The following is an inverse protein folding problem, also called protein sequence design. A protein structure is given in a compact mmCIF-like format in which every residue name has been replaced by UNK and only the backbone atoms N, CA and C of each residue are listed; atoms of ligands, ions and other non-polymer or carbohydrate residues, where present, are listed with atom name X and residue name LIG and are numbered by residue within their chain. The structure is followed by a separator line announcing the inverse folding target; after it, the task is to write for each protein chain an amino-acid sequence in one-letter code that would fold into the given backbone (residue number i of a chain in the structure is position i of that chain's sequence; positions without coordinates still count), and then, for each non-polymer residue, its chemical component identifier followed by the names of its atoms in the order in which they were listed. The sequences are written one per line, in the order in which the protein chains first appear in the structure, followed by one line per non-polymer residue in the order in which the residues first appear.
data_IF_190577514414
#
_entry.id   IF_190577514414
#
_cell.length_a   1.000
_cell.length_b   1.000
_cell.length_c   1.000
_cell.angle_alpha   90.00
_cell.angle_beta   90.00
_cell.angle_gamma   90.00
#
_symmetry.space_group_name_H-M   'P 1'
#
loop_
_entity.id
_entity.type
_entity.pdbx_description
1 polymer ?
#
# COMPACT_ATOMS: atom_id res chain seq x y z
N UNK A 1 -4.04 -41.88 -14.18
CA UNK A 1 -3.23 -41.47 -15.66
C UNK A 1 -2.78 -39.99 -15.23
N UNK A 2 -1.68 -39.87 -15.18
CA UNK A 2 -0.98 -38.88 -15.36
C UNK A 2 -1.76 -37.79 -16.53
N UNK A 3 -1.90 -36.27 -15.63
CA UNK A 3 -2.48 -35.38 -17.53
C UNK A 3 -1.39 -35.67 -18.20
N UNK A 4 -2.02 -35.16 -19.52
CA UNK A 4 -0.75 -34.42 -20.55
C UNK A 4 -0.71 -32.84 -20.38
N UNK A 5 0.10 -32.41 -21.09
CA UNK A 5 0.80 -31.02 -20.75
C UNK A 5 -0.20 -30.01 -21.84
N UNK A 6 -1.13 -30.80 -22.58
CA UNK A 6 -2.08 -29.75 -23.09
C UNK A 6 -3.44 -29.66 -22.27
N UNK A 7 -3.99 -31.03 -21.83
CA UNK A 7 -4.97 -31.18 -20.54
C UNK A 7 -4.53 -30.22 -19.09
N UNK A 8 -3.86 -29.81 -18.63
CA UNK A 8 -3.09 -29.49 -18.00
C UNK A 8 -3.25 -28.01 -18.13
N UNK A 9 -3.05 -27.52 -19.17
CA UNK A 9 -2.72 -26.14 -19.48
C UNK A 9 -4.17 -25.98 -19.55
N UNK A 10 -4.99 -26.52 -20.28
CA UNK A 10 -6.72 -26.34 -20.32
C UNK A 10 -7.30 -25.96 -19.21
N UNK A 11 -7.00 -27.03 -18.16
CA UNK A 11 -7.44 -26.70 -16.40
C UNK A 11 -6.76 -25.70 -15.88
N UNK A 12 -5.60 -25.58 -16.37
CA UNK A 12 -5.02 -24.17 -15.37
C UNK A 12 -5.70 -23.07 -16.15
N UNK A 13 -5.92 -22.79 -17.39
CA UNK A 13 -6.55 -21.58 -17.77
C UNK A 13 -7.95 -21.33 -17.04
N UNK A 14 -8.71 -22.29 -17.14
CA UNK A 14 -9.86 -22.47 -16.30
C UNK A 14 -9.92 -22.07 -15.25
N UNK A 15 -9.07 -22.61 -14.40
CA UNK A 15 -9.23 -22.42 -12.98
C UNK A 15 -8.14 -21.51 -12.40
N UNK A 16 -7.87 -19.99 -13.23
CA UNK A 16 -7.29 -19.36 -13.15
C UNK A 16 -7.92 -17.65 -13.49
N UNK A 17 -9.67 -18.33 -14.13
CA UNK A 17 -10.51 -17.44 -14.54
C UNK A 17 -11.49 -17.77 -13.14
N UNK A 18 -11.53 -18.87 -12.33
CA UNK A 18 -12.06 -18.82 -11.04
C UNK A 18 -11.91 -18.26 -9.60
N UNK A 19 -12.53 -17.70 -8.94
CA UNK A 19 -12.16 -16.66 -7.97
C UNK A 19 -11.38 -17.32 -6.80
N UNK A 20 -11.07 -18.44 -6.77
CA UNK A 20 -10.19 -19.24 -6.06
C UNK A 20 -8.87 -19.59 -6.47
N UNK A 21 -8.63 -19.55 -8.14
CA UNK A 21 -7.40 -19.21 -8.79
C UNK A 21 -7.13 -17.70 -8.70
N UNK A 22 -7.86 -16.53 -8.87
CA UNK A 22 -7.35 -15.13 -9.07
C UNK A 22 -6.36 -14.74 -7.95
N UNK A 23 -7.55 -15.42 -6.53
CA UNK A 23 -6.62 -15.29 -5.02
C UNK A 23 -5.39 -15.87 -5.37
N UNK A 24 -5.18 -17.55 -5.44
CA UNK A 24 -4.43 -17.92 -5.54
C UNK A 24 -2.77 -17.34 -6.18
N UNK A 25 -3.32 -16.95 -7.69
CA UNK A 25 -2.36 -16.33 -8.29
C UNK A 25 -2.17 -15.33 -7.48
N UNK A 26 -2.79 -14.41 -7.22
CA UNK A 26 -2.34 -12.59 -6.73
C UNK A 26 -1.32 -13.33 -5.15
N UNK A 27 -1.88 -14.39 -4.73
CA UNK A 27 -1.14 -14.63 -3.07
C UNK A 27 0.19 -14.77 -3.78
N UNK A 28 0.37 -15.89 -4.68
CA UNK A 28 1.34 -16.46 -5.60
C UNK A 28 2.91 -14.73 -5.31
N UNK A 29 2.32 -14.28 -6.37
CA UNK A 29 2.69 -13.32 -6.98
C UNK A 29 3.12 -11.98 -5.43
N UNK A 30 2.55 -12.13 -4.95
CA UNK A 30 2.97 -10.90 -3.23
C UNK A 30 4.22 -12.01 -2.40
N UNK A 31 3.82 -13.39 -3.00
CA UNK A 31 5.47 -14.07 -2.41
C UNK A 31 6.34 -14.21 -3.27
N UNK A 32 6.47 -13.95 -4.69
CA UNK A 32 7.81 -13.70 -5.30
C UNK A 32 8.20 -12.32 -5.21
N UNK A 33 7.19 -10.99 -4.72
CA UNK A 33 7.58 -10.21 -4.71
C UNK A 33 8.19 -9.89 -3.27
N UNK A 34 8.27 -10.19 -2.70
CA UNK A 34 8.61 -10.72 -1.49
C UNK A 34 7.68 -9.97 -0.04
N UNK A 35 6.76 -10.08 -0.40
CA UNK A 35 5.55 -9.75 0.84
C UNK A 35 5.56 -11.21 1.60
N UNK A 36 5.64 -10.86 2.57
CA UNK A 36 5.54 -11.65 3.64
C UNK A 36 4.61 -11.33 4.98
N UNK A 37 3.71 -12.02 5.33
CA UNK A 37 2.79 -11.89 6.28
C UNK A 37 1.89 -13.38 6.98
N UNK A 38 1.66 -13.48 7.97
CA UNK A 38 1.07 -14.08 8.04
C UNK A 38 0.46 -14.70 7.90
N UNK A 39 -1.00 -14.76 7.70
CA UNK A 39 -2.09 -15.16 7.18
C UNK A 39 -2.42 -14.18 5.48
N UNK A 40 -2.26 -14.93 4.36
CA UNK A 40 -2.13 -14.05 3.09
C UNK A 40 -3.98 -14.25 2.83
N UNK A 41 -4.69 -14.92 3.34
CA UNK A 41 -6.19 -15.29 3.26
C UNK A 41 -6.76 -14.18 3.78
N UNK A 42 -6.45 -13.57 4.72
CA UNK A 42 -6.70 -12.53 5.82
C UNK A 42 -6.13 -11.06 5.09
N UNK A 43 -4.93 -10.98 4.85
CA UNK A 43 -4.35 -10.02 3.82
C UNK A 43 -5.23 -9.90 2.42
N UNK A 44 -5.31 -10.96 1.68
CA UNK A 44 -6.36 -10.68 0.88
C UNK A 44 -7.62 -10.46 1.17
N UNK A 45 -8.34 -10.91 1.93
CA UNK A 45 -9.49 -9.76 1.90
C UNK A 45 -9.50 -8.57 2.04
N UNK A 46 -8.34 -8.45 3.19
CA UNK A 46 -8.07 -7.09 3.65
C UNK A 46 -7.76 -5.89 2.10
N UNK A 47 -6.77 -6.37 1.27
CA UNK A 47 -6.89 -6.13 -0.17
C UNK A 47 -8.17 -5.37 -0.79
N UNK A 48 -8.70 -6.94 -0.93
CA UNK A 48 -10.35 -6.84 -1.86
C UNK A 48 -11.19 -5.96 -1.31
N UNK A 49 -11.64 -6.03 -0.01
CA UNK A 49 -12.51 -5.36 0.85
C UNK A 49 -11.75 -3.33 0.65
N UNK A 50 -10.40 -3.04 0.52
CA UNK A 50 -10.03 -1.34 1.22
C UNK A 50 -10.11 -0.72 -0.62
N UNK A 51 -11.33 0.41 -0.35
CA UNK A 51 -11.78 0.83 -2.37
C UNK A 51 -11.16 2.36 -2.10
N UNK A 52 -10.68 2.59 -0.89
CA UNK A 52 -9.49 3.80 -0.77
C UNK A 52 -8.32 3.66 -0.35
N UNK A 53 -7.29 4.50 -1.09
CA UNK A 53 -5.80 4.87 -0.49
C UNK A 53 -5.60 4.89 1.01
N UNK A 54 -5.46 4.28 1.23
CA UNK A 54 -4.95 4.47 3.02
C UNK A 54 -3.96 5.72 2.94
N UNK A 55 -3.78 5.99 1.97
CA UNK A 55 -2.49 7.01 2.14
C UNK A 55 -3.12 8.89 1.82
N UNK A 56 -3.66 8.65 0.52
CA UNK A 56 -4.30 10.17 0.20
C UNK A 56 -6.14 10.01 -0.29
N UNK A 57 -6.42 8.75 0.04
CA UNK A 57 -7.71 8.78 0.04
C UNK A 57 -8.65 8.49 -1.13
N UNK A 58 -8.08 8.46 -2.23
CA UNK A 58 -8.29 8.07 -3.74
C UNK A 58 -9.01 7.43 -3.94
N UNK A 59 -10.38 6.98 -4.78
CA UNK A 59 -11.11 5.69 -4.88
C UNK A 59 -9.72 4.90 -5.72
N UNK A 60 -9.60 4.18 -5.17
CA UNK A 60 -8.86 2.63 -5.86
C UNK A 60 -9.96 2.31 -7.35
N UNK A 61 -8.89 1.87 -8.14
CA UNK A 61 -8.99 1.15 -9.19
C UNK A 61 -8.40 -0.05 -9.67
N UNK A 62 -8.98 -0.98 -10.14
CA UNK A 62 -8.19 -2.35 -10.63
C UNK A 62 -7.76 -2.41 -11.77
N UNK A 63 -6.51 -2.13 -11.83
CA UNK A 63 -6.27 -1.68 -13.44
C UNK A 63 -4.52 -1.04 -12.99
N UNK A 64 -3.90 -0.70 -14.79
CA UNK A 64 -2.99 -0.12 -14.50
C UNK A 64 -3.19 1.39 -14.41
N UNK A 65 -2.55 2.48 -13.51
CA UNK A 65 -2.85 3.93 -13.84
C UNK A 65 -2.53 4.21 -12.74
N UNK A 66 -2.78 5.53 -12.29
CA UNK A 66 -2.12 6.41 -11.09
C UNK A 66 -3.11 6.11 -9.40
N UNK A 67 -4.33 5.47 -9.77
CA UNK A 67 -5.15 4.76 -8.75
C UNK A 67 -5.19 3.76 -8.84
N UNK A 68 -4.70 2.69 -9.52
CA UNK A 68 -4.76 1.39 -9.36
C UNK A 68 -4.33 1.12 -8.00
N UNK A 69 -4.69 0.03 -7.74
CA UNK A 69 -4.27 -0.77 -6.68
C UNK A 69 -2.87 -1.26 -5.97
N UNK A 70 -2.34 -1.07 -5.41
CA UNK A 70 -1.43 -1.65 -4.56
C UNK A 70 -0.87 -2.46 -3.30
N UNK A 71 -0.18 -3.01 -3.40
CA UNK A 71 0.15 -3.96 -1.61
C UNK A 71 1.15 -3.16 -1.37
N UNK A 72 1.70 -2.14 -0.64
CA UNK A 72 2.97 -1.48 0.02
C UNK A 72 3.29 -2.84 0.95
N UNK A 73 4.65 -2.42 1.41
CA UNK A 73 5.64 -3.31 2.28
C UNK A 73 7.46 -3.05 2.08
N UNK A 74 7.40 -3.04 3.06
CA UNK A 74 8.89 -2.64 3.32
C UNK A 74 9.70 -3.63 2.84
N UNK A 75 10.84 -3.62 2.03
CA UNK A 75 11.87 -4.27 1.20
C UNK A 75 13.16 -4.67 1.97
N UNK A 76 13.40 -3.77 3.01
CA UNK A 76 14.22 -4.48 3.49
C UNK A 76 14.06 -5.40 4.98
N UNK A 77 12.75 -5.47 4.91
CA UNK A 77 12.30 -6.33 6.21
C UNK A 77 12.51 -7.87 5.00
N UNK A 78 12.87 -8.51 5.90
CA UNK A 78 12.88 -10.45 4.50
C UNK A 78 12.55 -11.53 5.91
N UNK A 79 12.50 -11.03 6.98
CA UNK A 79 12.67 -12.37 8.40
C UNK A 79 11.31 -12.05 9.29
N UNK A 80 10.23 -11.13 8.54
CA UNK A 80 8.95 -10.97 9.74
C UNK A 80 8.23 -10.27 8.72
N UNK A 81 6.62 -10.10 9.03
CA UNK A 81 5.83 -9.66 8.63
C UNK A 81 6.56 -7.95 7.82
N UNK A 82 6.04 -7.37 6.88
CA UNK A 82 6.46 -6.24 6.33
C UNK A 82 5.29 -5.55 5.67
N UNK A 83 4.08 -5.83 5.39
CA UNK A 83 2.74 -5.21 4.77
C UNK A 83 2.83 -4.03 5.68
N UNK A 84 3.17 -2.98 4.73
CA UNK A 84 2.22 -1.91 5.57
C UNK A 84 1.33 -0.92 5.30
N UNK A 85 0.77 -1.34 3.63
CA UNK A 85 -0.77 -0.58 3.82
C UNK A 85 -1.33 -0.89 2.04
N UNK A 86 -2.46 -0.86 1.77
CA UNK A 86 -3.19 -0.60 0.40
C UNK A 86 -3.37 0.78 0.13
N UNK A 87 -2.69 0.72 -1.07
CA UNK A 87 -2.11 1.94 -1.71
C UNK A 87 -2.32 2.48 -2.89
N UNK A 88 -2.77 3.71 -3.74
CA UNK A 88 -2.80 4.00 -4.95
C UNK A 88 -1.23 3.85 -5.82
N UNK A 89 -1.42 3.65 -7.55
CA UNK A 89 -0.29 3.17 -7.46
C UNK A 89 0.63 4.45 -7.32
N UNK A 90 0.01 5.62 -7.38
CA UNK A 90 0.85 7.12 -7.46
C UNK A 90 1.53 7.25 -5.95
N UNK A 91 0.73 7.08 -5.02
CA UNK A 91 1.16 6.87 -3.61
C UNK A 91 2.48 5.60 -3.18
N UNK A 92 2.20 4.95 -3.89
CA UNK A 92 3.05 3.67 -4.12
C UNK A 92 4.75 3.90 -4.83
N UNK A 93 4.42 4.64 -5.91
CA UNK A 93 5.72 4.83 -6.59
C UNK A 93 6.24 6.09 -6.36
N UNK A 94 5.83 7.08 -5.03
CA UNK A 94 5.91 8.60 -4.35
C UNK A 94 7.01 7.95 -2.95
N UNK A 95 6.04 7.04 -2.47
CA UNK A 95 6.40 6.59 -0.94
C UNK A 95 7.98 5.62 -1.28
N UNK A 96 8.32 5.20 -2.42
CA UNK A 96 9.20 4.47 -2.67
C UNK A 96 10.58 4.68 -1.95
N UNK A 97 10.81 5.67 -1.50
CA UNK A 97 11.82 5.75 -0.38
C UNK A 97 11.77 6.15 0.81
N UNK A 98 10.79 6.37 1.26
CA UNK A 98 10.62 7.47 3.00
C UNK A 98 9.88 7.15 3.42
N UNK A 99 8.46 6.35 3.83
CA UNK A 99 7.65 5.96 4.79
C UNK A 99 8.82 5.26 6.18
N UNK A 100 9.78 6.02 6.25
CA UNK A 100 10.22 5.29 7.55
C UNK A 100 9.23 5.74 8.90
N UNK A 101 8.55 6.48 8.47
CA UNK A 101 7.56 7.10 10.11
C UNK A 101 6.88 5.39 10.30
N UNK A 102 6.16 4.78 9.18
CA UNK A 102 4.84 3.97 9.69
C UNK A 102 3.23 4.63 9.59
N UNK A 103 3.27 6.37 9.52
CA UNK A 103 2.79 6.86 9.25
C UNK A 103 2.29 7.47 7.99
N UNK A 104 1.44 7.69 7.78
CA UNK A 104 1.14 8.72 6.66
C UNK A 104 1.23 9.75 6.52
N UNK A 105 1.29 10.17 5.26
CA UNK A 105 1.96 11.83 5.03
C UNK A 105 3.26 12.20 6.11
N UNK A 106 3.89 11.98 6.98
CA UNK A 106 5.06 12.07 8.03
C UNK A 106 6.01 11.16 7.20
N UNK A 107 7.52 11.52 6.74
CA UNK A 107 8.80 10.76 6.29
C UNK A 107 9.66 11.42 6.62
N UNK A 108 10.88 10.92 6.83
CA UNK A 108 12.11 11.71 6.83
C UNK A 108 12.98 11.68 5.67
N UNK A 109 12.96 13.29 6.00
CA UNK A 109 13.76 13.98 4.99
C UNK A 109 15.66 14.41 5.22
N UNK A 110 15.98 13.09 4.58
CA UNK A 110 17.43 12.90 4.59
C UNK A 110 18.52 13.71 4.20
N UNK A 111 17.58 14.84 3.38
CA UNK A 111 18.38 16.21 2.50
C UNK A 111 18.73 16.95 3.68
N UNK A 112 17.62 17.17 4.25
CA UNK A 112 17.74 18.15 5.02
C UNK A 112 17.60 17.38 7.16
N UNK A 113 17.76 16.74 6.98
CA UNK A 113 18.30 15.82 8.57
C UNK A 113 17.00 16.07 9.36
N UNK A 114 15.67 15.86 9.08
CA UNK A 114 14.30 16.15 9.37
C UNK A 114 13.19 15.58 8.95
N UNK A 115 12.21 15.19 9.48
CA UNK A 115 10.73 14.74 9.50
C UNK A 115 9.80 15.98 8.61
N UNK A 116 9.11 15.26 8.23
CA UNK A 116 8.31 15.98 7.35
C UNK A 116 6.93 15.57 7.03
N UNK A 117 6.08 16.79 7.59
CA UNK A 117 4.33 16.28 7.61
C UNK A 117 4.07 17.19 6.14
N UNK A 118 3.68 16.27 5.04
CA UNK A 118 3.25 16.79 3.90
C UNK A 118 1.85 16.40 3.19
N UNK A 119 0.46 17.18 3.08
CA UNK A 119 -0.28 17.00 2.59
C UNK A 119 -0.92 17.87 1.85
N UNK A 120 -1.76 17.37 0.58
CA UNK A 120 -2.48 18.14 -0.20
C UNK A 120 -3.92 18.36 0.16
N UNK A 121 -4.66 19.42 0.23
CA UNK A 121 -5.97 20.26 0.75
C UNK A 121 -6.36 20.57 -0.24
N UNK A 122 -7.27 20.38 -1.25
CA UNK A 122 -8.15 20.79 -2.01
C UNK A 122 -7.00 21.63 -2.89
N UNK A 123 -6.09 20.96 -3.71
CA UNK A 123 -5.16 21.29 -4.36
C UNK A 123 -4.27 22.13 -4.00
N UNK A 124 -4.07 22.59 -2.58
CA UNK A 124 -3.15 23.34 -2.18
C UNK A 124 -1.92 22.02 -1.40
N UNK A 125 -0.69 22.40 -2.04
CA UNK A 125 -0.08 21.59 -0.84
C UNK A 125 0.57 22.60 -0.22
N UNK A 126 0.31 21.02 1.63
CA UNK A 126 0.83 21.92 2.64
C UNK A 126 1.84 20.83 3.18
N UNK A 127 3.04 21.59 3.95
CA UNK A 127 4.03 20.67 4.34
C UNK A 127 4.87 21.82 5.82
N UNK A 128 5.42 20.95 6.44
CA UNK A 128 5.77 20.83 7.60
C UNK A 128 7.02 20.58 8.54
N UNK A 129 8.18 21.05 8.46
CA UNK A 129 9.33 19.99 8.90
C UNK A 129 9.55 20.28 10.36
N UNK A 130 9.94 19.25 11.00
CA UNK A 130 10.25 18.72 12.52
C UNK A 130 11.96 18.07 12.63
N UNK A 131 12.25 17.85 13.81
CA UNK A 131 13.46 17.74 14.81
C UNK A 131 13.39 16.14 14.67
N UNK A 132 11.94 15.89 15.12
CA UNK A 132 11.67 14.76 15.62
C UNK A 132 10.50 14.03 15.02
N UNK A 133 10.54 12.23 15.09
CA UNK A 133 9.12 11.96 14.18
C UNK A 133 8.37 11.98 15.15
N UNK A 134 8.14 11.99 16.49
CA UNK A 134 7.12 12.17 17.24
C UNK A 134 6.20 13.40 17.01
N UNK A 135 6.90 14.80 17.03
CA UNK A 135 6.25 15.83 16.82
C UNK A 135 6.05 16.48 15.27
N UNK A 136 6.52 15.43 14.65
CA UNK A 136 5.80 15.35 12.94
C UNK A 136 4.28 14.67 12.89
N UNK A 137 4.47 13.59 13.70
CA UNK A 137 2.96 12.96 13.79
C UNK A 137 1.88 13.84 14.86
N UNK A 138 2.35 14.06 15.52
CA UNK A 138 1.33 15.03 16.66
C UNK A 138 1.05 16.38 16.15
N UNK A 139 1.67 16.72 14.82
CA UNK A 139 1.07 18.04 14.21
C UNK A 139 0.27 17.62 13.33
N UNK A 140 0.32 16.36 12.70
CA UNK A 140 -0.54 15.53 11.58
C UNK A 140 -1.49 15.25 12.24
N UNK A 141 -2.05 15.11 13.60
CA UNK A 141 -3.02 14.24 14.08
C UNK A 141 -3.81 16.15 14.08
N UNK A 142 -3.16 16.98 14.55
CA UNK A 142 -3.60 18.25 15.28
C UNK A 142 -3.95 18.98 14.33
N UNK A 143 -3.48 18.61 13.24
CA UNK A 143 -3.88 19.72 11.67
C UNK A 143 -5.08 18.71 10.98
N UNK A 144 -5.36 17.77 11.14
CA UNK A 144 -5.89 16.90 10.23
C UNK A 144 -7.36 16.99 10.77
N UNK A 145 -7.36 16.95 12.81
CA UNK A 145 -8.33 17.21 13.36
C UNK A 145 -9.13 18.51 13.30
N UNK A 146 -8.38 19.49 13.34
CA UNK A 146 -9.14 21.09 12.97
C UNK A 146 -9.33 21.21 11.76
N UNK A 147 -9.04 20.41 10.60
CA UNK A 147 -9.80 20.63 9.17
C UNK A 147 -10.50 19.88 8.89
N UNK A 148 -11.30 18.69 9.78
CA UNK A 148 -12.74 18.18 9.93
C UNK A 148 -13.69 18.65 10.36
N UNK A 149 -13.92 20.08 11.37
CA UNK A 149 -15.26 20.80 12.02
C UNK A 149 -15.07 21.78 11.09
N UNK A 150 -14.57 21.66 10.08
CA UNK A 150 -14.83 23.34 8.78
C UNK A 150 -15.95 22.46 7.71
N UNK A 151 -16.76 21.60 7.77
CA UNK A 151 -17.09 20.54 6.90
C UNK A 151 -18.52 20.67 7.64
#
# INVERSE_FOLDING_TARGET
MPWTKEERAAYDRLYNQTPAGKKSRRISRWKQQGIICEDYDALYERFMSTTHCENCSVLLTTGWGRTGKCLDHDHDIKDRENVRAVLCNACNLNDQCTNTSGVPNVRYDKSKDRWKYQKTVDGVPHQKTFKTKEAAIRYKYEYEDQTVDIT
#
